data_IF_741366445218
#
_entry.id   IF_741366445218
#
_cell.length_a   1.000
_cell.length_b   1.000
_cell.length_c   1.000
_cell.angle_alpha   90.00
_cell.angle_beta   90.00
_cell.angle_gamma   90.00
#
_symmetry.space_group_name_H-M   'P 1'
#
loop_
_entity.id
_entity.type
_entity.pdbx_description
1 polymer ?
#
# COMPACT_ATOMS: atom_id res chain seq x y z
N UNK A 1 -24.71 -20.24 15.36
CA UNK A 1 -25.18 -21.99 14.92
C UNK A 1 -26.08 -21.01 13.47
N UNK A 2 -25.22 -21.70 12.13
CA UNK A 2 -25.72 -21.06 11.08
C UNK A 2 -25.19 -22.24 10.19
N UNK A 3 -25.94 -23.44 10.11
CA UNK A 3 -25.79 -24.15 8.77
C UNK A 3 -26.02 -23.33 7.29
N UNK A 4 -25.29 -23.71 6.66
CA UNK A 4 -25.38 -23.18 5.24
C UNK A 4 -25.33 -24.73 4.31
N UNK A 5 -26.42 -24.69 4.72
CA UNK A 5 -26.83 -25.71 3.72
C UNK A 5 -26.74 -25.55 2.16
N UNK A 6 -25.51 -25.52 1.68
CA UNK A 6 -25.37 -25.53 -0.08
C UNK A 6 -26.05 -26.23 -0.86
N UNK A 7 -27.32 -26.54 -0.82
CA UNK A 7 -28.00 -27.01 -1.79
C UNK A 7 -27.05 -26.24 -3.35
N UNK A 8 -26.60 -27.18 -4.29
CA UNK A 8 -26.17 -26.82 -5.66
C UNK A 8 -27.46 -27.03 -6.41
N UNK A 9 -28.03 -25.61 -6.89
CA UNK A 9 -29.28 -26.35 -7.55
C UNK A 9 -28.88 -26.88 -8.96
N UNK A 10 -29.41 -27.94 -8.90
CA UNK A 10 -29.02 -28.68 -10.38
C UNK A 10 -28.12 -30.07 -10.34
N UNK A 11 -27.62 -30.18 -9.10
CA UNK A 11 -26.91 -31.64 -9.10
C UNK A 11 -28.00 -32.99 -9.43
N UNK A 12 -27.18 -34.30 -10.17
CA UNK A 12 -28.08 -35.15 -10.08
C UNK A 12 -27.91 -36.12 -9.03
N UNK A 13 -27.27 -35.75 -8.11
CA UNK A 13 -26.95 -36.85 -6.86
C UNK A 13 -27.46 -35.77 -5.49
N UNK A 14 -27.85 -34.71 -5.22
CA UNK A 14 -28.27 -34.18 -4.38
C UNK A 14 -28.54 -35.00 -2.90
N UNK A 15 -29.02 -36.50 -3.31
CA UNK A 15 -29.23 -37.02 -2.11
C UNK A 15 -27.75 -38.04 -1.34
N UNK A 16 -26.98 -38.20 -2.75
CA UNK A 16 -26.05 -38.74 -2.41
C UNK A 16 -24.75 -37.78 -1.03
N UNK A 17 -25.02 -36.75 -1.74
CA UNK A 17 -24.07 -35.06 -0.79
C UNK A 17 -24.61 -34.63 0.57
N UNK A 18 -25.47 -35.85 0.80
CA UNK A 18 -25.92 -35.98 2.45
C UNK A 18 -25.99 -37.14 3.10
N UNK A 19 -25.30 -38.48 2.13
CA UNK A 19 -25.63 -39.78 2.66
C UNK A 19 -24.16 -40.36 2.36
N UNK A 20 -24.07 -41.51 3.16
CA UNK A 20 -22.48 -42.32 2.87
C UNK A 20 -23.33 -43.61 2.14
N UNK A 21 -23.83 -43.24 1.17
CA UNK A 21 -24.37 -44.60 0.27
C UNK A 21 -23.48 -44.21 -0.55
N UNK A 22 -23.01 -45.02 -1.00
CA UNK A 22 -22.32 -45.38 -2.69
C UNK A 22 -23.31 -45.06 -3.68
N UNK A 23 -22.51 -44.57 -4.92
CA UNK A 23 -23.95 -44.24 -5.94
C UNK A 23 -23.71 -45.22 -7.28
N UNK A 24 -24.82 -45.57 -7.64
CA UNK A 24 -25.42 -46.91 -8.22
C UNK A 24 -24.57 -46.61 -9.38
N UNK A 25 -24.47 -47.51 -10.26
CA UNK A 25 -23.87 -47.77 -11.69
C UNK A 25 -24.55 -47.01 -12.67
N UNK A 26 -26.11 -46.54 -12.63
CA UNK A 26 -26.77 -46.04 -13.25
C UNK A 26 -26.44 -43.99 -12.71
N UNK A 27 -26.53 -43.59 -11.69
CA UNK A 27 -25.81 -42.73 -11.71
C UNK A 27 -24.81 -42.22 -11.32
N UNK A 28 -23.84 -42.60 -11.79
CA UNK A 28 -22.54 -42.69 -12.25
C UNK A 28 -22.03 -41.53 -13.10
N UNK A 29 -22.52 -41.94 -14.50
CA UNK A 29 -22.29 -41.66 -15.75
C UNK A 29 -23.32 -39.51 -15.58
N UNK A 30 -24.11 -39.70 -15.12
CA UNK A 30 -24.98 -38.32 -14.90
C UNK A 30 -23.92 -37.17 -14.25
N UNK A 31 -23.73 -38.09 -13.36
CA UNK A 31 -22.77 -37.16 -12.25
C UNK A 31 -21.25 -36.80 -12.84
N UNK A 32 -20.84 -37.65 -13.25
CA UNK A 32 -19.35 -37.94 -14.26
C UNK A 32 -19.16 -36.92 -14.89
N UNK A 33 -20.88 -36.80 -15.93
CA UNK A 33 -21.11 -35.48 -17.05
C UNK A 33 -21.18 -34.02 -16.64
N UNK A 34 -21.97 -34.32 -15.23
CA UNK A 34 -22.45 -32.81 -14.23
C UNK A 34 -20.65 -32.29 -13.47
N UNK A 35 -19.84 -33.33 -13.19
CA UNK A 35 -18.34 -33.15 -12.67
C UNK A 35 -17.73 -32.41 -14.07
N UNK A 36 -17.78 -32.49 -15.28
CA UNK A 36 -17.02 -32.42 -16.25
C UNK A 36 -17.48 -30.74 -16.83
N UNK A 37 -18.59 -30.59 -16.91
CA UNK A 37 -19.19 -29.48 -17.33
C UNK A 37 -19.12 -27.88 -16.18
N UNK A 38 -19.04 -28.63 -15.18
CA UNK A 38 -18.52 -27.82 -13.82
C UNK A 38 -17.33 -27.47 -13.87
N UNK A 39 -16.24 -28.56 -14.19
CA UNK A 39 -14.89 -27.96 -14.13
C UNK A 39 -14.73 -27.45 -15.49
N UNK A 40 -15.40 -27.29 -16.48
CA UNK A 40 -15.20 -26.59 -17.72
C UNK A 40 -15.48 -25.16 -17.54
N UNK A 41 -16.98 -24.67 -16.79
CA UNK A 41 -17.24 -24.17 -16.42
C UNK A 41 -16.29 -22.84 -15.29
N UNK A 42 -15.80 -23.64 -14.36
CA UNK A 42 -14.59 -23.20 -13.52
C UNK A 42 -13.44 -22.55 -14.05
N UNK A 43 -12.83 -23.87 -15.45
CA UNK A 43 -11.68 -23.14 -16.12
C UNK A 43 -12.33 -21.85 -16.80
N UNK A 44 -12.82 -21.96 -17.43
CA UNK A 44 -13.56 -20.50 -18.17
C UNK A 44 -13.67 -19.74 -17.18
N UNK A 45 -14.44 -19.40 -15.84
CA UNK A 45 -14.09 -18.32 -14.59
C UNK A 45 -12.96 -17.93 -14.59
N UNK A 46 -12.10 -18.80 -14.50
CA UNK A 46 -10.42 -18.87 -13.82
C UNK A 46 -9.78 -18.11 -15.34
N UNK A 47 -9.94 -18.22 -15.99
CA UNK A 47 -9.77 -17.45 -17.37
C UNK A 47 -9.62 -16.19 -17.49
N UNK A 48 -11.64 -15.97 -16.94
CA UNK A 48 -11.59 -14.49 -17.25
C UNK A 48 -11.33 -13.58 -16.00
N UNK A 49 -11.26 -14.74 -14.66
CA UNK A 49 -10.68 -13.88 -13.59
C UNK A 49 -8.69 -13.51 -13.78
N UNK A 50 -8.10 -14.20 -14.34
CA UNK A 50 -6.88 -13.51 -14.56
C UNK A 50 -6.59 -12.71 -15.62
N UNK A 51 -7.49 -12.66 -16.62
CA UNK A 51 -7.08 -11.69 -17.84
C UNK A 51 -7.80 -10.30 -16.94
N UNK A 52 -8.88 -10.63 -16.05
CA UNK A 52 -9.30 -9.16 -15.18
C UNK A 52 -8.18 -8.70 -14.39
N UNK A 53 -7.63 -9.54 -13.82
CA UNK A 53 -6.47 -9.23 -12.72
C UNK A 53 -5.12 -8.94 -13.05
N UNK A 54 -4.88 -8.98 -14.87
CA UNK A 54 -4.04 -8.34 -15.59
C UNK A 54 -4.46 -7.21 -16.03
N UNK A 55 -5.20 -7.03 -16.34
CA UNK A 55 -5.94 -5.48 -16.71
C UNK A 55 -6.27 -4.72 -14.95
N UNK A 56 -6.56 -5.18 -14.39
CA UNK A 56 -6.32 -4.48 -13.12
C UNK A 56 -4.67 -3.85 -12.30
N UNK A 57 -3.63 -5.09 -12.85
CA UNK A 57 -2.42 -4.52 -12.24
C UNK A 57 -1.67 -3.12 -13.77
N UNK A 58 -2.09 -3.75 -15.04
CA UNK A 58 -1.61 -2.76 -16.15
C UNK A 58 -2.45 -1.29 -15.53
N UNK A 59 -4.00 -1.22 -14.98
CA UNK A 59 -4.17 0.27 -14.48
C UNK A 59 -3.24 0.76 -13.46
N UNK A 60 -3.17 -0.52 -12.61
CA UNK A 60 -2.27 0.13 -10.94
C UNK A 60 -1.09 1.10 -11.62
N UNK A 61 -0.13 -0.20 -12.32
CA UNK A 61 0.55 0.57 -13.45
C UNK A 61 1.18 1.96 -13.63
N UNK A 62 0.00 2.08 -14.07
CA UNK A 62 -0.34 3.72 -14.59
C UNK A 62 -0.31 4.38 -13.92
N UNK A 63 -1.22 3.84 -12.99
CA UNK A 63 -1.84 5.29 -11.91
C UNK A 63 -0.63 5.45 -11.30
N UNK A 64 0.24 4.52 -11.21
CA UNK A 64 1.01 4.63 -9.73
C UNK A 64 2.45 5.71 -10.47
N UNK A 65 2.61 5.48 -11.95
CA UNK A 65 3.54 6.00 -12.91
C UNK A 65 3.02 7.70 -12.77
N UNK A 66 1.67 7.36 -13.23
CA UNK A 66 1.10 9.03 -13.06
C UNK A 66 1.44 10.02 -11.90
N UNK A 67 1.29 9.06 -10.38
CA UNK A 67 0.86 9.74 -9.33
C UNK A 67 2.14 10.02 -8.84
N UNK A 68 3.19 9.22 -9.42
CA UNK A 68 4.58 9.52 -9.15
C UNK A 68 5.57 10.58 -10.32
N UNK A 69 4.85 11.26 -11.20
CA UNK A 69 4.97 12.11 -12.07
C UNK A 69 4.40 13.62 -11.40
N UNK A 70 3.13 13.30 -10.97
CA UNK A 70 2.35 14.44 -10.14
C UNK A 70 3.27 14.62 -9.12
N UNK A 71 3.36 13.89 -8.59
CA UNK A 71 4.56 14.07 -6.79
C UNK A 71 5.45 14.62 -7.19
N UNK A 72 6.54 14.39 -7.93
CA UNK A 72 7.75 14.92 -8.68
C UNK A 72 7.35 16.31 -9.02
N UNK A 73 6.50 16.95 -9.34
CA UNK A 73 5.73 18.17 -10.66
C UNK A 73 4.92 19.13 -9.29
N UNK A 74 4.28 18.60 -7.94
CA UNK A 74 4.44 18.92 -6.95
C UNK A 74 5.41 19.93 -6.15
N UNK A 75 6.36 18.80 -5.90
CA UNK A 75 7.76 18.99 -5.41
C UNK A 75 8.14 20.07 -6.21
N UNK A 76 8.60 20.33 -7.76
CA UNK A 76 8.72 21.21 -8.58
C UNK A 76 8.11 22.41 -7.82
N UNK A 77 7.17 22.96 -8.44
CA UNK A 77 7.06 24.08 -7.63
C UNK A 77 6.72 24.06 -6.20
N UNK A 78 7.19 23.66 -5.44
CA UNK A 78 6.99 23.25 -3.49
C UNK A 78 7.48 25.14 -3.61
N UNK A 79 6.42 26.21 -2.63
CA UNK A 79 7.21 26.58 -2.25
C UNK A 79 8.55 27.12 -1.59
N UNK A 80 8.83 26.15 -0.78
CA UNK A 80 10.19 26.02 0.01
C UNK A 80 11.46 26.10 -1.03
N UNK A 81 11.07 26.03 -2.14
CA UNK A 81 12.53 25.81 -3.44
C UNK A 81 12.46 27.25 -3.64
N UNK A 82 11.62 27.99 -3.94
CA UNK A 82 11.80 29.63 -3.82
C UNK A 82 12.16 30.93 -3.06
N UNK A 83 11.85 29.80 -1.50
CA UNK A 83 12.46 31.05 -0.50
C UNK A 83 14.23 30.76 -0.33
N UNK A 84 14.18 32.11 -0.25
CA UNK A 84 15.50 31.96 -0.26
C UNK A 84 16.12 31.94 0.90
N UNK A 85 17.39 30.78 0.86
CA UNK A 85 17.94 30.29 1.98
C UNK A 85 18.26 31.37 3.08
N UNK A 86 18.47 32.38 3.32
CA UNK A 86 18.78 33.39 4.16
C UNK A 86 17.09 33.24 5.15
N UNK A 87 15.77 33.12 4.57
CA UNK A 87 15.07 33.73 5.18
C UNK A 87 14.25 31.97 5.78
N UNK A 88 15.03 31.25 5.35
CA UNK A 88 14.68 29.46 5.57
C UNK A 88 15.73 29.39 7.16
N UNK A 89 16.88 29.69 7.23
CA UNK A 89 18.05 30.24 8.39
C UNK A 89 17.01 30.90 9.70
N UNK A 90 16.76 32.54 9.02
CA UNK A 90 16.16 32.75 9.84
C UNK A 90 14.84 32.14 10.62
N UNK A 91 14.10 30.98 10.12
CA UNK A 91 12.79 30.36 10.15
C UNK A 91 13.42 29.34 10.90
N UNK A 92 14.51 28.59 11.14
CA UNK A 92 15.46 27.97 11.87
C UNK A 92 15.74 27.89 12.94
N UNK A 93 16.29 29.30 12.90
CA UNK A 93 16.52 30.10 14.36
C UNK A 93 15.65 29.81 15.18
N UNK A 94 14.43 30.72 14.57
CA UNK A 94 13.43 30.96 15.30
C UNK A 94 12.90 30.13 16.22
N UNK A 95 12.64 28.35 15.00
CA UNK A 95 12.13 27.00 15.19
C UNK A 95 12.58 26.62 16.50
N UNK A 96 14.25 26.85 17.01
CA UNK A 96 14.78 26.45 18.15
C UNK A 96 15.09 27.42 19.15
N UNK A 97 14.67 29.23 19.21
CA UNK A 97 14.33 30.16 20.12
C UNK A 97 13.40 30.12 21.01
N UNK A 98 12.21 29.09 20.57
CA UNK A 98 11.17 29.38 20.96
C UNK A 98 10.58 28.74 22.55
N UNK A 99 11.62 27.59 22.82
CA UNK A 99 11.18 26.81 23.76
C UNK A 99 11.88 25.34 23.69
N UNK A 100 12.78 24.77 25.01
CA UNK A 100 13.44 23.50 24.94
C UNK A 100 14.40 23.45 24.30
N UNK A 101 15.51 23.41 24.01
CA UNK A 101 16.55 23.31 22.68
C UNK A 101 16.73 20.97 22.93
N UNK A 102 16.22 20.77 24.38
CA UNK A 102 16.01 19.37 23.98
C UNK A 102 15.45 18.68 23.04
N UNK A 103 13.95 19.37 22.81
CA UNK A 103 12.88 18.77 22.01
C UNK A 103 13.34 18.08 20.82
N UNK A 104 14.11 19.56 20.34
CA UNK A 104 14.09 19.51 18.49
C UNK A 104 15.63 20.45 18.40
N UNK A 105 16.49 19.02 18.68
CA UNK A 105 17.99 19.97 18.64
C UNK A 105 17.80 20.37 16.71
N UNK A 106 19.05 20.88 16.88
CA UNK A 106 19.33 21.63 15.32
C UNK A 106 19.50 20.13 13.88
N UNK A 107 20.21 19.39 14.68
CA UNK A 107 20.06 18.30 13.74
C UNK A 107 18.72 17.39 12.73
N UNK A 108 17.61 18.00 13.51
CA UNK A 108 16.65 17.28 13.19
C UNK A 108 15.97 18.41 11.70
N UNK A 109 16.21 19.44 11.58
CA UNK A 109 16.16 20.18 10.58
C UNK A 109 17.09 19.93 9.18
N UNK A 110 18.40 19.33 9.19
CA UNK A 110 19.06 18.59 8.20
C UNK A 110 18.47 17.44 7.30
N UNK A 111 17.62 16.67 8.18
CA UNK A 111 16.71 15.14 7.94
C UNK A 111 16.10 15.23 7.27
N UNK A 112 15.35 16.56 6.97
CA UNK A 112 13.91 16.79 6.20
C UNK A 112 14.67 16.90 4.25
N UNK A 113 15.64 17.89 4.00
CA UNK A 113 16.21 17.34 2.83
C UNK A 113 18.00 17.95 2.45
N UNK A 114 18.01 17.47 2.04
CA UNK A 114 19.76 18.34 1.31
C UNK A 114 20.06 19.40 1.51
N UNK A 115 18.83 20.29 0.61
CA UNK A 115 18.73 21.22 0.81
C UNK A 115 18.76 22.05 2.59
N UNK A 116 17.80 21.70 2.96
CA UNK A 116 17.80 22.07 4.75
C UNK A 116 18.96 21.90 5.20
N UNK A 117 19.70 20.60 5.19
CA UNK A 117 20.83 20.12 5.69
C UNK A 117 21.89 21.39 4.99
N UNK A 118 21.76 21.55 3.90
CA UNK A 118 23.11 22.76 3.48
C UNK A 118 22.77 23.87 4.11
N UNK A 119 21.54 24.49 4.38
CA UNK A 119 21.57 25.83 5.10
C UNK A 119 21.50 25.35 6.08
N UNK A 120 21.13 24.53 7.48
CA UNK A 120 21.43 24.44 8.87
C UNK A 120 22.64 24.20 9.07
N UNK A 121 23.89 23.66 8.09
CA UNK A 121 25.17 23.55 8.21
C UNK A 121 26.07 25.01 8.08
N UNK A 122 25.30 25.42 6.87
CA UNK A 122 25.72 27.00 6.80
C UNK A 122 24.97 27.93 7.53
N UNK A 123 24.34 28.08 8.93
CA UNK A 123 23.71 28.35 9.76
C UNK A 123 24.62 28.70 11.00
N UNK A 124 25.88 29.34 11.45
CA UNK A 124 26.03 28.96 12.76
C UNK A 124 25.50 29.03 14.03
N UNK A 125 24.62 30.12 13.86
CA UNK A 125 23.95 30.16 15.18
C UNK A 125 23.21 29.03 15.82
N UNK A 126 22.48 28.48 14.82
CA UNK A 126 22.06 27.16 15.12
C UNK A 126 22.86 26.17 15.81
N UNK A 127 24.31 26.26 16.04
CA UNK A 127 25.10 25.52 16.69
C UNK A 127 26.20 25.97 17.77
N UNK A 128 25.67 26.88 17.93
CA UNK A 128 26.06 28.19 19.07
C UNK A 128 25.89 27.38 21.00
N UNK A 129 24.55 26.39 21.00
CA UNK A 129 24.37 26.07 21.75
C UNK A 129 23.97 24.38 21.44
N UNK A 130 24.64 23.63 21.90
CA UNK A 130 24.89 21.68 21.97
C UNK A 130 24.98 21.18 23.42
N UNK A 131 23.79 20.23 23.39
CA UNK A 131 23.44 19.56 24.99
C UNK A 131 24.45 18.39 24.69
N UNK A 132 24.75 17.80 25.08
CA UNK A 132 25.31 16.27 25.11
C UNK A 132 25.29 15.50 26.39
N UNK A 133 24.05 14.66 26.24
CA UNK A 133 23.39 14.32 27.37
C UNK A 133 24.52 12.65 27.35
N UNK A 134 24.95 12.66 28.34
CA UNK A 134 25.74 11.43 28.46
C UNK A 134 25.39 10.65 29.12
N UNK A 135 24.86 9.24 28.84
CA UNK A 135 24.11 8.11 29.90
C UNK A 135 25.67 7.60 30.30
N UNK A 136 25.17 7.10 31.58
CA UNK A 136 25.90 6.83 32.39
C UNK A 136 26.38 5.26 32.31
#
# INVERSE_FOLDING_TARGET
MTQTSSSSPGSPCTHLLKSNNAPTETEIPPIQLFISENQSRLDALDVQIDDLRAQMQRLQSQRDAVADCVRRHIAVVSVLRRVPPELISEIFVWTLAGGQTWDAPPWYLGLICRSWRGIALSTPFLWSCIVVESRP
#
